data_IF_387380053911
#
_entry.id   IF_387380053911
#
_cell.length_a   1.000
_cell.length_b   1.000
_cell.length_c   1.000
_cell.angle_alpha   90.00
_cell.angle_beta   90.00
_cell.angle_gamma   90.00
#
_symmetry.space_group_name_H-M   'P 1'
#
loop_
_entity.id
_entity.type
_entity.pdbx_description
1 polymer ?
#
# COMPACT_ATOMS: atom_id res chain seq x y z
N UNK A 1 -36.78 -11.66 -17.52
CA UNK A 1 -37.33 -13.08 -18.75
C UNK A 1 -36.51 -14.24 -18.65
N UNK A 2 -37.34 -15.21 -17.76
CA UNK A 2 -37.10 -16.74 -17.97
C UNK A 2 -35.98 -17.15 -19.12
N UNK A 3 -34.38 -17.64 -19.01
CA UNK A 3 -33.78 -18.13 -19.47
C UNK A 3 -34.10 -19.70 -19.91
N UNK A 4 -35.26 -20.19 -20.54
CA UNK A 4 -35.83 -21.66 -20.83
C UNK A 4 -34.34 -22.52 -21.45
N UNK A 5 -33.81 -23.39 -20.89
CA UNK A 5 -32.56 -24.33 -21.45
C UNK A 5 -33.09 -25.26 -22.07
N UNK A 6 -32.57 -25.84 -22.65
CA UNK A 6 -33.36 -27.11 -23.36
C UNK A 6 -33.10 -28.44 -22.58
N UNK A 7 -32.61 -28.44 -21.35
CA UNK A 7 -32.43 -28.98 -20.13
C UNK A 7 -33.82 -29.12 -19.86
N UNK A 8 -35.04 -27.99 -19.86
CA UNK A 8 -36.22 -27.62 -19.24
C UNK A 8 -37.31 -28.47 -19.71
N UNK A 9 -36.87 -28.24 -21.28
CA UNK A 9 -37.66 -28.87 -22.39
C UNK A 9 -37.59 -30.17 -22.44
N UNK A 10 -36.61 -30.75 -22.24
CA UNK A 10 -36.11 -31.90 -22.31
C UNK A 10 -36.66 -32.84 -20.94
N UNK A 11 -36.79 -32.59 -19.69
CA UNK A 11 -37.34 -32.84 -18.76
C UNK A 11 -39.14 -32.41 -18.69
N UNK A 12 -39.42 -31.47 -19.58
CA UNK A 12 -40.72 -31.34 -19.57
C UNK A 12 -40.95 -32.69 -20.32
N UNK A 13 -40.56 -32.46 -21.65
CA UNK A 13 -41.28 -33.30 -22.60
C UNK A 13 -40.83 -35.34 -22.07
N UNK A 14 -39.84 -35.24 -21.04
CA UNK A 14 -39.84 -36.30 -20.37
C UNK A 14 -41.03 -36.85 -18.97
N UNK A 15 -41.17 -35.51 -18.44
CA UNK A 15 -42.84 -36.12 -17.49
C UNK A 15 -43.73 -35.79 -18.21
N UNK A 16 -44.00 -35.09 -19.25
CA UNK A 16 -45.35 -35.33 -20.22
C UNK A 16 -45.38 -37.43 -21.22
N UNK A 17 -44.15 -37.32 -21.57
CA UNK A 17 -44.78 -39.17 -21.65
C UNK A 17 -44.50 -39.96 -20.35
N UNK A 18 -43.66 -39.25 -19.29
CA UNK A 18 -44.30 -40.49 -18.42
C UNK A 18 -45.66 -40.33 -17.80
N UNK A 19 -46.25 -39.73 -17.72
CA UNK A 19 -47.48 -39.76 -17.32
C UNK A 19 -48.20 -40.37 -18.59
N UNK A 20 -48.42 -40.07 -19.70
CA UNK A 20 -48.91 -41.15 -20.39
C UNK A 20 -49.01 -42.56 -20.41
N UNK A 21 -47.62 -43.34 -20.56
CA UNK A 21 -46.93 -44.36 -21.05
C UNK A 21 -46.28 -45.05 -19.52
N UNK A 22 -46.16 -44.16 -18.43
CA UNK A 22 -45.58 -44.94 -17.08
C UNK A 22 -43.98 -44.40 -17.14
N UNK A 23 -43.43 -44.73 -16.06
CA UNK A 23 -42.23 -43.96 -15.86
C UNK A 23 -41.56 -45.10 -16.24
N UNK A 24 -41.56 -46.54 -16.33
CA UNK A 24 -40.68 -47.38 -16.58
C UNK A 24 -40.35 -47.07 -18.08
N UNK A 25 -41.50 -47.18 -18.80
CA UNK A 25 -41.45 -46.75 -20.35
C UNK A 25 -40.62 -45.32 -20.59
N UNK A 26 -40.80 -44.34 -20.05
CA UNK A 26 -40.10 -43.44 -20.13
C UNK A 26 -38.70 -43.13 -19.71
N UNK A 27 -37.97 -43.59 -18.61
CA UNK A 27 -36.51 -44.60 -18.18
C UNK A 27 -36.20 -44.96 -19.17
N UNK A 28 -36.57 -46.05 -20.16
CA UNK A 28 -36.34 -46.84 -20.90
C UNK A 28 -35.77 -45.60 -22.17
N UNK A 29 -36.88 -45.15 -22.39
CA UNK A 29 -37.44 -44.23 -23.68
C UNK A 29 -36.18 -42.77 -23.46
N UNK A 30 -36.09 -42.37 -22.76
CA UNK A 30 -34.99 -41.13 -22.50
C UNK A 30 -33.45 -41.53 -21.95
N UNK A 31 -33.44 -43.01 -21.59
CA UNK A 31 -31.91 -43.57 -21.06
C UNK A 31 -31.87 -42.72 -20.00
N UNK A 32 -32.66 -42.71 -18.93
CA UNK A 32 -32.49 -42.30 -17.74
C UNK A 32 -32.80 -43.30 -16.76
N UNK A 33 -32.82 -43.08 -15.40
CA UNK A 33 -33.18 -44.26 -14.41
C UNK A 33 -34.46 -43.63 -13.79
N UNK A 34 -35.25 -44.75 -13.19
CA UNK A 34 -36.41 -44.62 -13.01
C UNK A 34 -36.58 -43.20 -11.61
N UNK A 35 -35.32 -43.12 -10.67
CA UNK A 35 -35.62 -42.17 -9.59
C UNK A 35 -35.35 -40.99 -10.36
N UNK A 36 -34.75 -40.53 -11.30
CA UNK A 36 -34.73 -39.48 -11.92
C UNK A 36 -36.03 -38.89 -12.79
N UNK A 37 -36.63 -39.99 -13.09
CA UNK A 37 -38.16 -39.62 -13.42
C UNK A 37 -39.39 -39.21 -12.48
N UNK A 38 -39.04 -39.77 -11.57
CA UNK A 38 -40.02 -39.67 -10.41
C UNK A 38 -39.52 -38.01 -9.54
N UNK A 39 -38.37 -37.72 -10.06
CA UNK A 39 -37.80 -36.78 -9.06
C UNK A 39 -38.25 -35.59 -9.83
N UNK A 40 -38.32 -35.76 -11.16
CA UNK A 40 -38.89 -34.73 -12.00
C UNK A 40 -40.30 -34.92 -12.00
N UNK A 41 -41.24 -35.94 -12.20
CA UNK A 41 -42.59 -35.51 -11.65
C UNK A 41 -42.91 -35.29 -10.81
N UNK A 42 -42.30 -35.47 -9.56
CA UNK A 42 -42.16 -34.33 -8.27
C UNK A 42 -42.54 -32.86 -8.25
N UNK A 43 -41.59 -32.75 -9.16
CA UNK A 43 -41.58 -31.26 -9.26
C UNK A 43 -42.28 -30.45 -10.32
N UNK A 44 -43.29 -31.37 -11.06
CA UNK A 44 -43.47 -31.12 -12.54
C UNK A 44 -45.23 -30.54 -12.62
N UNK A 45 -45.39 -29.11 -12.08
CA UNK A 45 -46.81 -28.84 -12.25
C UNK A 45 -47.53 -28.56 -13.91
N UNK A 46 -47.09 -29.00 -14.84
CA UNK A 46 -47.60 -28.57 -16.20
C UNK A 46 -46.74 -27.33 -16.92
N UNK A 47 -45.90 -26.50 -15.99
CA UNK A 47 -45.32 -25.42 -16.35
C UNK A 47 -43.77 -25.53 -16.63
N UNK A 48 -43.14 -25.26 -17.44
CA UNK A 48 -41.48 -24.94 -17.85
C UNK A 48 -40.45 -24.91 -16.38
N UNK A 49 -41.26 -23.73 -15.89
CA UNK A 49 -40.66 -23.37 -15.12
C UNK A 49 -40.33 -24.09 -13.61
N UNK A 50 -41.54 -25.10 -13.29
CA UNK A 50 -41.70 -25.72 -12.24
C UNK A 50 -40.30 -26.74 -12.40
N UNK A 51 -39.80 -27.43 -13.62
CA UNK A 51 -38.49 -27.69 -14.31
C UNK A 51 -37.06 -27.42 -13.85
N UNK A 52 -37.32 -25.89 -13.41
CA UNK A 52 -35.66 -25.39 -13.10
C UNK A 52 -34.74 -25.61 -12.87
N UNK A 53 -33.59 -26.08 -12.48
CA UNK A 53 -32.63 -26.16 -11.89
C UNK A 53 -32.89 -24.71 -10.73
N UNK A 54 -32.78 -25.52 -9.19
CA UNK A 54 -32.64 -24.86 -8.31
C UNK A 54 -31.02 -24.55 -7.95
N UNK A 55 -30.55 -23.40 -7.83
CA UNK A 55 -29.36 -23.44 -7.49
C UNK A 55 -29.16 -23.81 -5.80
N UNK A 56 -27.78 -24.59 -5.97
CA UNK A 56 -27.27 -25.41 -4.96
C UNK A 56 -26.42 -24.72 -4.09
N UNK A 57 -26.71 -23.17 -4.61
CA UNK A 57 -25.28 -22.62 -3.42
C UNK A 57 -26.44 -22.21 -2.39
N UNK A 58 -25.68 -22.31 -1.10
CA UNK A 58 -25.96 -21.90 -0.07
C UNK A 58 -26.73 -20.52 -0.07
N UNK A 59 -27.44 -20.30 1.13
CA UNK A 59 -28.03 -19.07 1.00
C UNK A 59 -27.73 -18.23 1.58
N UNK A 60 -26.63 -18.84 2.71
CA UNK A 60 -25.79 -18.27 3.73
C UNK A 60 -24.35 -18.69 3.98
N UNK A 61 -23.69 -18.12 4.20
CA UNK A 61 -22.28 -19.31 4.39
C UNK A 61 -21.58 -18.37 5.74
N UNK A 62 -21.37 -19.41 7.09
CA UNK A 62 -20.82 -18.89 8.23
C UNK A 62 -19.47 -18.12 8.21
N UNK A 63 -18.83 -18.25 7.51
CA UNK A 63 -17.72 -17.00 7.14
C UNK A 63 -18.13 -16.05 6.52
N UNK A 64 -19.38 -15.59 5.93
CA UNK A 64 -19.90 -13.95 5.40
C UNK A 64 -19.87 -13.07 6.54
N UNK A 65 -19.57 -11.82 5.55
CA UNK A 65 -19.16 -10.75 6.31
C UNK A 65 -20.77 -10.06 6.44
N UNK A 66 -21.09 -9.95 7.86
CA UNK A 66 -22.66 -9.31 8.09
C UNK A 66 -22.59 -7.78 7.55
N UNK A 67 -24.08 -6.76 7.76
CA UNK A 67 -24.18 -6.08 7.16
C UNK A 67 -23.28 -5.08 7.79
N UNK A 68 -24.03 -5.00 9.09
CA UNK A 68 -22.77 -4.28 9.90
C UNK A 68 -21.23 -4.00 9.94
N UNK A 69 -20.67 -5.41 9.88
CA UNK A 69 -18.84 -5.25 9.14
C UNK A 69 -18.84 -4.51 7.73
N UNK A 70 -19.52 -4.94 6.84
CA UNK A 70 -19.74 -4.27 5.14
C UNK A 70 -19.98 -2.78 5.14
N UNK A 71 -20.79 -2.45 6.03
CA UNK A 71 -20.79 -0.88 6.12
C UNK A 71 -19.53 -0.42 7.25
N UNK A 72 -18.92 -0.74 7.93
CA UNK A 72 -17.89 -0.40 8.71
C UNK A 72 -16.66 -0.70 8.06
N UNK A 73 -16.70 -1.53 7.15
CA UNK A 73 -15.63 -1.17 6.07
C UNK A 73 -15.62 -0.37 5.12
N UNK A 74 -17.07 0.13 4.69
CA UNK A 74 -17.02 1.06 3.71
C UNK A 74 -17.15 2.21 4.33
N UNK A 75 -17.28 3.06 5.64
CA UNK A 75 -17.37 3.88 6.46
C UNK A 75 -15.53 4.30 6.22
N UNK A 76 -14.90 2.76 6.82
CA UNK A 76 -13.80 3.47 7.21
C UNK A 76 -12.63 3.41 5.66
N UNK A 77 -12.55 2.60 4.61
CA UNK A 77 -11.97 2.41 3.82
C UNK A 77 -12.10 4.34 2.57
N UNK A 78 -13.28 4.57 2.85
CA UNK A 78 -13.67 6.04 2.61
C UNK A 78 -12.65 7.30 3.23
N UNK A 79 -12.76 7.16 4.80
CA UNK A 79 -12.25 7.92 5.56
C UNK A 79 -10.42 8.11 5.60
N UNK A 80 -9.93 6.79 5.13
CA UNK A 80 -8.59 6.53 4.83
C UNK A 80 -8.09 6.36 3.65
N UNK A 81 -8.48 6.17 2.51
CA UNK A 81 -8.35 5.96 1.21
C UNK A 81 -7.40 6.20 1.18
N UNK A 82 -6.51 7.65 1.37
CA UNK A 82 -5.40 8.02 0.81
C UNK A 82 -3.99 7.40 1.29
N UNK A 83 -4.70 7.05 2.99
CA UNK A 83 -3.26 5.85 3.34
C UNK A 83 -3.02 4.81 3.10
N UNK A 84 -3.59 4.06 2.63
CA UNK A 84 -3.57 2.28 1.91
C UNK A 84 -4.44 1.85 3.05
N UNK A 85 -4.49 0.49 2.89
CA UNK A 85 -5.04 -0.24 2.64
C UNK A 85 -4.78 -1.28 4.30
N UNK A 86 -3.24 -1.06 4.25
CA UNK A 86 -2.96 -1.23 6.52
C UNK A 86 -3.47 -0.24 7.35
N UNK A 87 -3.25 1.16 6.86
CA UNK A 87 -4.12 1.71 7.94
C UNK A 87 -5.64 1.52 8.11
N UNK A 88 -6.46 1.25 6.73
CA UNK A 88 -8.12 1.20 6.95
C UNK A 88 -8.04 -0.28 8.00
N UNK A 89 -6.88 -1.39 7.61
CA UNK A 89 -7.83 -2.58 8.46
C UNK A 89 -6.99 -1.99 10.02
N UNK A 90 -6.34 -1.36 10.33
CA UNK A 90 -5.75 -1.20 11.63
C UNK A 90 -7.09 -0.63 11.92
N UNK A 91 -7.59 0.57 11.44
CA UNK A 91 -8.53 1.38 12.23
C UNK A 91 -9.35 0.38 12.07
N UNK A 92 -9.62 -0.32 11.59
CA UNK A 92 -10.87 -1.37 11.33
C UNK A 92 -10.79 -1.67 13.01
N UNK A 93 -9.77 -2.65 13.25
CA UNK A 93 -9.07 -3.74 14.08
C UNK A 93 -9.13 -2.54 15.87
N UNK A 94 -8.93 -1.66 15.65
CA UNK A 94 -9.28 -0.39 16.79
C UNK A 94 -11.11 -0.20 16.94
N UNK A 95 -11.57 -0.98 16.19
CA UNK A 95 -13.70 -0.78 16.07
C UNK A 95 -13.93 -2.06 16.24
N UNK A 96 -13.13 -3.20 16.43
CA UNK A 96 -13.81 -4.11 16.80
C UNK A 96 -13.81 -5.01 15.66
N UNK A 97 -13.10 -4.93 14.55
CA UNK A 97 -13.24 -5.68 13.48
C UNK A 97 -12.57 -6.71 13.53
N UNK A 98 -12.61 -7.99 13.54
CA UNK A 98 -12.12 -9.83 13.89
C UNK A 98 -11.43 -10.15 13.10
N UNK A 99 -12.07 -9.77 11.90
CA UNK A 99 -11.78 -10.69 10.75
C UNK A 99 -10.20 -10.65 10.10
N UNK A 100 -9.51 -11.22 9.36
CA UNK A 100 -8.29 -11.62 8.78
C UNK A 100 -8.49 -9.89 7.97
N UNK A 101 -7.10 -9.39 7.23
CA UNK A 101 -6.72 -8.58 6.52
C UNK A 101 -7.38 -9.21 4.98
N UNK A 102 -6.86 -10.01 5.01
CA UNK A 102 -7.05 -11.07 3.61
C UNK A 102 -8.66 -10.94 2.99
N UNK A 103 -9.40 -10.98 4.23
CA UNK A 103 -10.59 -11.52 4.29
C UNK A 103 -11.76 -9.71 4.07
N UNK A 104 -10.81 -8.30 4.32
CA UNK A 104 -11.27 -7.24 4.61
C UNK A 104 -10.71 -6.77 3.04
N UNK A 105 -9.34 -7.13 2.13
CA UNK A 105 -9.35 -6.55 1.16
C UNK A 105 -10.24 -7.71 -0.11
N UNK A 106 -10.62 -8.42 -0.15
CA UNK A 106 -11.52 -9.43 -0.53
C UNK A 106 -12.90 -8.47 -0.51
N UNK A 107 -13.14 -7.99 0.69
CA UNK A 107 -14.84 -7.15 0.57
C UNK A 107 -14.20 -5.90 0.20
N UNK A 108 -13.38 -5.19 0.32
CA UNK A 108 -13.34 -3.77 -0.39
C UNK A 108 -13.29 -4.46 -2.02
N UNK A 109 -12.33 -4.98 -2.74
CA UNK A 109 -12.71 -5.65 -3.89
C UNK A 109 -14.14 -5.97 -4.79
N UNK A 110 -14.55 -6.47 -3.80
CA UNK A 110 -16.32 -6.82 -4.38
C UNK A 110 -17.14 -5.27 -3.99
N UNK A 111 -16.77 -4.57 -3.30
CA UNK A 111 -17.77 -3.08 -2.98
C UNK A 111 -17.36 -2.46 -4.44
N UNK A 112 -16.05 -2.54 -5.23
CA UNK A 112 -15.18 -1.36 -6.05
C UNK A 112 -15.16 -0.44 -5.17
N UNK A 113 -14.62 -0.58 -3.71
CA UNK A 113 -14.40 1.33 -3.34
C UNK A 113 -12.86 1.25 -3.85
N UNK A 114 -12.39 0.47 -3.93
CA UNK A 114 -10.86 0.92 -5.04
C UNK A 114 -10.68 0.13 -6.19
N UNK A 115 -10.68 1.17 -7.20
CA UNK A 115 -10.91 0.63 -8.63
C UNK A 115 -8.77 -0.11 -8.95
N UNK A 116 -8.63 -0.98 -9.00
CA UNK A 116 -7.13 -1.35 -9.32
C UNK A 116 -6.98 -0.57 -10.82
N UNK A 117 -6.07 0.16 -10.73
CA UNK A 117 -5.33 0.92 -11.72
C UNK A 117 -4.66 -0.74 -12.09
N UNK A 118 -4.95 -0.70 -13.88
CA UNK A 118 -4.33 -1.46 -14.90
C UNK A 118 -3.18 -1.63 -14.03
N UNK A 119 -2.38 -2.72 -13.73
CA UNK A 119 -0.93 -3.11 -13.87
C UNK A 119 -0.23 -3.69 -15.22
N UNK A 120 0.69 -2.70 -15.61
CA UNK A 120 1.20 -2.98 -16.72
C UNK A 120 2.65 -4.12 -16.17
N UNK A 121 2.36 -5.29 -16.75
CA UNK A 121 3.25 -5.89 -15.97
C UNK A 121 4.64 -5.93 -16.65
N UNK A 122 5.38 -5.37 -15.73
CA UNK A 122 6.74 -4.98 -15.85
C UNK A 122 7.57 -6.46 -15.43
N UNK A 123 8.65 -6.71 -16.55
CA UNK A 123 9.45 -7.91 -16.16
C UNK A 123 10.02 -7.63 -14.51
N UNK A 124 9.32 -8.37 -13.42
CA UNK A 124 10.43 -8.18 -12.12
C UNK A 124 11.51 -8.70 -12.15
N UNK A 125 13.01 -7.89 -12.16
CA UNK A 125 14.33 -8.44 -11.50
C UNK A 125 14.14 -8.54 -10.43
N UNK A 126 14.28 -9.84 -10.14
CA UNK A 126 14.35 -10.23 -8.48
C UNK A 126 15.39 -9.10 -7.82
N UNK A 127 15.55 -8.47 -7.83
CA UNK A 127 16.82 -7.78 -6.97
C UNK A 127 16.29 -8.03 -5.09
N UNK A 128 17.26 -8.69 -4.50
CA UNK A 128 17.36 -9.16 -3.30
C UNK A 128 17.16 -7.50 -2.51
N UNK A 129 16.00 -7.52 -1.85
CA UNK A 129 16.08 -6.32 -0.67
C UNK A 129 16.68 -6.13 0.37
N UNK A 130 18.29 -5.96 0.23
CA UNK A 130 18.80 -5.32 1.23
C UNK A 130 17.94 -4.58 2.56
N UNK A 131 17.57 -5.35 3.50
CA UNK A 131 17.25 -4.15 4.76
C UNK A 131 17.87 -3.95 6.05
N UNK A 132 18.08 -2.86 6.49
CA UNK A 132 18.79 -2.85 7.08
C UNK A 132 18.35 -3.10 8.75
N UNK A 133 19.35 -3.58 9.47
CA UNK A 133 19.23 -4.45 10.76
C UNK A 133 18.19 -4.14 11.94
N UNK A 134 18.52 -2.51 12.02
CA UNK A 134 18.37 -1.53 13.47
C UNK A 134 18.20 -0.74 12.79
N UNK A 135 17.09 0.19 13.44
CA UNK A 135 17.03 1.68 13.48
C UNK A 135 18.44 2.49 13.18
N UNK A 136 18.43 3.22 11.96
CA UNK A 136 19.84 3.72 11.87
C UNK A 136 20.89 3.30 11.23
N UNK A 137 20.69 2.01 11.45
CA UNK A 137 22.01 1.04 10.50
C UNK A 137 22.34 2.11 8.78
N UNK A 138 21.03 2.17 8.51
CA UNK A 138 21.19 2.72 7.22
C UNK A 138 19.91 3.84 7.19
N UNK A 139 20.59 4.87 6.49
CA UNK A 139 19.83 5.69 5.90
C UNK A 139 19.81 6.32 4.50
N UNK A 140 18.66 6.24 3.76
CA UNK A 140 18.94 6.70 2.73
C UNK A 140 18.57 8.47 2.58
N UNK A 141 19.18 9.06 2.07
CA UNK A 141 19.24 10.72 1.68
C UNK A 141 19.04 11.05 -0.11
N UNK A 142 18.08 11.87 -0.47
CA UNK A 142 17.97 12.59 -1.55
C UNK A 142 17.48 13.72 -1.84
N UNK A 143 17.42 14.59 -2.88
CA UNK A 143 16.58 16.16 -2.71
C UNK A 143 16.24 15.48 -4.32
N UNK A 144 14.76 16.38 -3.97
CA UNK A 144 13.96 16.53 -4.64
C UNK A 144 13.72 17.82 -5.19
N UNK A 145 13.33 18.66 -6.30
CA UNK A 145 12.31 19.61 -6.32
C UNK A 145 11.00 19.88 -5.96
N UNK A 146 10.58 20.54 -5.45
CA UNK A 146 9.05 20.53 -5.23
C UNK A 146 8.27 21.13 -6.38
N UNK A 147 7.87 20.97 -7.13
CA UNK A 147 7.05 20.97 -8.15
C UNK A 147 6.56 22.82 -8.35
N UNK A 148 6.74 23.40 -9.86
CA UNK A 148 6.79 24.60 -9.63
C UNK A 148 5.24 25.55 -9.77
N UNK A 149 4.45 24.27 -10.02
CA UNK A 149 2.85 24.37 -10.34
C UNK A 149 2.13 24.40 -9.02
N UNK A 150 3.00 24.50 -7.76
CA UNK A 150 2.48 24.00 -6.78
C UNK A 150 2.34 25.60 -5.45
N UNK A 151 3.16 26.59 -6.48
CA UNK A 151 3.71 28.10 -5.54
C UNK A 151 3.05 28.80 -6.33
N UNK A 152 1.95 29.56 -5.71
CA UNK A 152 1.31 30.66 -5.83
C UNK A 152 1.30 31.93 -5.19
N UNK A 153 2.78 31.56 -4.75
CA UNK A 153 3.30 33.35 -4.38
C UNK A 153 4.76 33.89 -5.56
N UNK A 154 4.84 35.10 -5.25
CA UNK A 154 6.04 35.12 -6.22
C UNK A 154 7.56 34.87 -5.47
N UNK A 155 8.00 34.28 -6.15
CA UNK A 155 9.18 33.62 -5.68
C UNK A 155 10.50 33.89 -5.64
N UNK A 156 10.60 35.17 -6.96
CA UNK A 156 11.81 35.89 -7.05
C UNK A 156 12.37 35.04 -7.74
N UNK A 157 11.92 33.71 -8.55
CA UNK A 157 12.74 33.27 -9.45
C UNK A 157 13.57 32.18 -8.29
N UNK A 158 13.77 32.24 -7.21
CA UNK A 158 13.70 30.96 -6.50
C UNK A 158 13.27 29.76 -6.65
N UNK A 159 14.01 28.18 -6.96
CA UNK A 159 13.51 27.20 -6.42
C UNK A 159 13.39 26.60 -5.10
N UNK A 160 12.03 25.75 -4.80
CA UNK A 160 12.17 24.90 -3.72
C UNK A 160 13.07 23.47 -4.03
N UNK A 161 13.45 22.95 -2.57
CA UNK A 161 13.92 21.49 -2.87
C UNK A 161 13.37 20.85 -1.54
N UNK A 162 13.19 19.56 -1.31
CA UNK A 162 12.71 19.15 -0.46
C UNK A 162 13.96 17.82 -0.63
N UNK A 163 14.61 18.10 1.20
CA UNK A 163 15.61 17.24 1.48
C UNK A 163 14.50 15.65 2.36
N UNK A 164 14.90 14.73 1.70
CA UNK A 164 14.55 13.70 2.09
C UNK A 164 15.30 12.83 2.78
N UNK A 165 15.20 12.57 3.96
CA UNK A 165 15.95 11.17 4.72
C UNK A 165 14.87 9.75 4.80
N UNK A 166 14.98 8.63 4.80
CA UNK A 166 14.43 7.86 5.15
C UNK A 166 15.11 6.80 5.83
N UNK A 167 14.85 6.10 7.28
CA UNK A 167 15.50 4.81 7.60
C UNK A 167 15.11 3.47 6.82
N UNK A 168 16.13 3.15 6.67
CA UNK A 168 15.30 1.90 5.76
C UNK A 168 14.74 0.42 6.70
N UNK A 169 15.28 0.30 7.75
CA UNK A 169 14.18 -0.23 8.99
C UNK A 169 12.92 -0.09 9.46
N UNK A 170 12.94 1.04 10.24
CA UNK A 170 11.95 1.65 10.78
C UNK A 170 10.97 2.44 9.67
N UNK A 171 11.24 2.68 7.95
CA UNK A 171 10.55 3.67 7.16
C UNK A 171 10.46 5.14 7.79
N UNK A 172 10.84 5.22 8.59
CA UNK A 172 10.71 6.82 9.39
C UNK A 172 11.47 7.77 8.68
N UNK A 173 11.00 8.88 8.15
CA UNK A 173 11.08 9.74 7.45
C UNK A 173 11.26 11.11 8.32
N UNK A 174 12.56 12.11 7.11
CA UNK A 174 12.46 13.43 8.06
C UNK A 174 12.01 14.13 6.86
N UNK A 175 11.43 15.15 6.47
CA UNK A 175 11.59 16.14 5.12
C UNK A 175 11.99 17.56 5.74
N UNK A 176 12.86 17.93 4.82
CA UNK A 176 13.37 19.63 4.95
C UNK A 176 12.79 19.94 3.38
N UNK A 177 12.64 21.45 4.01
CA UNK A 177 12.31 22.45 2.59
C UNK A 177 13.61 23.65 2.64
N UNK A 178 14.47 24.05 1.81
CA UNK A 178 15.36 24.08 1.04
C UNK A 178 15.03 25.31 -0.17
N UNK A 179 15.53 26.56 -0.14
CA UNK A 179 15.42 27.46 -1.69
C UNK A 179 16.23 27.07 -2.05
N UNK A 180 17.27 26.49 -2.09
CA UNK A 180 19.06 26.04 -2.42
C UNK A 180 19.24 25.09 -2.48
N UNK A 181 19.83 24.22 -3.63
CA UNK A 181 20.29 22.75 -3.62
C UNK A 181 21.97 22.84 -3.12
N UNK A 182 22.26 23.19 -2.23
CA UNK A 182 24.10 22.97 -2.05
C UNK A 182 24.19 22.34 -0.82
N UNK A 183 25.67 21.84 -0.69
CA UNK A 183 26.28 21.60 0.42
C UNK A 183 26.04 22.37 2.06
N UNK A 184 25.82 23.15 1.93
CA UNK A 184 25.57 23.97 3.13
C UNK A 184 24.45 23.51 3.63
N UNK A 185 22.99 23.08 3.21
CA UNK A 185 22.08 22.80 3.50
C UNK A 185 21.83 21.20 3.76
N UNK A 186 22.49 20.77 2.76
CA UNK A 186 22.58 19.18 3.37
C UNK A 186 23.43 18.76 4.63
N UNK A 187 24.50 19.58 4.53
CA UNK A 187 25.39 19.46 5.86
C UNK A 187 24.53 19.64 7.58
N UNK A 188 23.91 21.40 7.31
CA UNK A 188 22.92 21.39 8.51
C UNK A 188 21.67 20.16 8.76
N UNK A 189 21.33 20.00 7.32
CA UNK A 189 19.82 18.78 7.51
C UNK A 189 20.65 17.47 8.43
N UNK A 190 21.55 16.98 8.02
CA UNK A 190 22.49 15.93 8.92
C UNK A 190 22.73 15.99 9.80
N UNK A 191 23.30 17.64 10.56
CA UNK A 191 23.65 17.99 11.78
C UNK A 191 22.08 17.76 13.01
N UNK A 192 21.11 18.08 12.14
CA UNK A 192 20.11 17.69 13.00
C UNK A 192 19.09 16.55 12.91
N UNK A 193 19.80 15.35 12.23
CA UNK A 193 18.80 14.87 11.54
C UNK A 193 18.96 13.58 12.79
N UNK A 194 19.64 12.89 13.17
CA UNK A 194 19.53 11.76 14.47
C UNK A 194 18.98 12.63 15.80
N UNK A 195 18.63 13.51 15.95
CA UNK A 195 17.19 13.97 17.03
C UNK A 195 16.08 14.39 16.43
N UNK A 196 15.97 14.02 15.16
CA UNK A 196 14.81 14.46 13.89
C UNK A 196 14.08 12.79 13.75
N UNK A 197 15.01 11.96 13.91
CA UNK A 197 15.10 10.40 13.71
C UNK A 197 14.52 9.88 15.05
N UNK A 198 15.39 10.46 16.29
CA UNK A 198 15.13 9.60 17.51
C UNK A 198 16.01 8.01 17.82
N UNK A 199 17.22 8.11 17.05
CA UNK A 199 18.56 7.30 17.21
C UNK A 199 19.26 8.07 16.54
N UNK A 200 20.25 7.30 17.12
CA UNK A 200 21.83 7.39 16.35
C UNK A 200 21.66 6.63 14.62
N UNK A 201 22.47 7.57 14.05
CA UNK A 201 22.60 6.96 12.50
C UNK A 201 24.41 6.06 12.34
N UNK A 202 24.21 5.25 11.49
CA UNK A 202 25.91 4.49 11.42
C UNK A 202 25.95 4.85 10.10
N UNK A 203 25.14 4.46 9.19
CA UNK A 203 25.08 5.00 7.72
C UNK A 203 24.24 5.89 7.12
N UNK A 204 25.24 6.77 6.22
CA UNK A 204 24.28 7.48 5.51
C UNK A 204 24.32 7.24 3.96
N UNK A 205 23.57 6.97 3.23
CA UNK A 205 23.72 6.45 1.43
C UNK A 205 22.46 7.72 0.51
N UNK A 206 23.82 8.17 -0.31
CA UNK A 206 23.10 9.53 -0.53
C UNK A 206 23.61 8.81 -2.70
N UNK A 207 23.08 9.43 -3.56
CA UNK A 207 23.39 9.93 -4.91
C UNK A 207 25.04 10.24 -4.77
N UNK A 208 25.47 10.39 -5.85
CA UNK A 208 26.37 11.24 -6.78
C UNK A 208 26.50 12.30 -6.78
N UNK A 209 25.72 13.10 -6.59
CA UNK A 209 25.35 14.85 -6.53
C UNK A 209 25.73 15.17 -5.59
N UNK A 210 26.21 16.90 -7.22
CA UNK A 210 27.65 17.82 -5.86
C UNK A 210 26.74 18.49 -4.72
N UNK A 211 25.93 18.34 -4.29
CA UNK A 211 25.19 18.53 -3.10
C UNK A 211 25.60 17.67 -1.81
N UNK A 212 26.33 16.64 -1.86
CA UNK A 212 26.57 15.54 -1.23
C UNK A 212 28.49 15.00 -1.36
N UNK A 213 29.25 15.40 -2.64
CA UNK A 213 30.11 14.98 -3.07
C UNK A 213 31.04 16.22 -3.91
N UNK A 214 31.95 16.11 -3.57
CA UNK A 214 32.95 17.20 -4.33
C UNK A 214 33.14 16.25 -5.42
N UNK A 215 32.76 17.18 -6.50
CA UNK A 215 32.36 16.46 -8.10
C UNK A 215 33.81 17.12 -9.07
N UNK A 216 34.69 17.37 -8.30
CA UNK A 216 35.92 18.53 -9.13
C UNK A 216 36.80 17.10 -8.98
N UNK A 217 37.38 16.89 -10.72
CA UNK A 217 38.15 15.72 -10.88
C UNK A 217 39.77 15.79 -9.87
N UNK A 218 39.63 17.14 -10.16
CA UNK A 218 41.37 17.69 -9.75
C UNK A 218 41.27 17.52 -8.28
N UNK A 219 40.36 17.99 -7.24
CA UNK A 219 40.32 18.18 -6.12
C UNK A 219 39.56 17.02 -5.14
N UNK A 220 40.67 15.82 -4.81
CA UNK A 220 40.30 14.96 -3.89
C UNK A 220 39.65 15.21 -2.36
N UNK A 221 39.52 16.50 -2.32
CA UNK A 221 38.74 16.97 -0.86
C UNK A 221 38.13 16.82 -0.57
N UNK A 222 37.40 16.10 0.52
CA UNK A 222 35.97 15.91 0.85
C UNK A 222 35.43 17.16 0.82
N UNK A 223 33.88 17.25 0.77
CA UNK A 223 33.14 18.50 0.54
C UNK A 223 32.28 18.52 1.98
N UNK A 224 31.80 19.95 2.27
CA UNK A 224 31.12 20.31 3.63
C UNK A 224 30.31 18.82 4.49
N UNK A 225 29.57 18.37 3.59
CA UNK A 225 28.63 16.94 3.71
C UNK A 225 29.31 15.83 4.49
N UNK A 226 30.49 15.44 3.82
CA UNK A 226 31.09 14.58 3.58
C UNK A 226 31.70 14.76 5.26
N UNK A 227 32.53 16.11 5.62
CA UNK A 227 33.42 16.64 6.43
C UNK A 227 32.67 16.46 7.90
N UNK A 228 31.12 16.47 7.69
CA UNK A 228 30.17 16.89 8.38
C UNK A 228 29.47 15.23 9.07
N UNK A 229 29.64 14.21 8.07
CA UNK A 229 29.53 12.66 8.36
C UNK A 229 30.71 12.21 9.21
N UNK A 230 32.10 12.91 9.07
CA UNK A 230 32.87 12.01 9.62
C UNK A 230 32.96 12.86 11.00
N UNK A 231 32.92 14.00 11.41
CA UNK A 231 32.86 14.71 12.86
C UNK A 231 31.70 13.98 13.43
N UNK A 232 30.44 13.61 12.75
CA UNK A 232 29.23 12.72 13.28
C UNK A 232 29.55 11.20 13.66
N UNK A 233 30.53 10.41 13.08
CA UNK A 233 31.21 9.20 13.64
C UNK A 233 29.74 8.65 12.55
N UNK A 234 29.61 9.23 11.53
CA UNK A 234 28.59 8.91 10.46
C UNK A 234 29.10 7.96 9.21
N UNK A 235 29.08 7.03 8.96
CA UNK A 235 29.56 6.18 7.40
C UNK A 235 28.70 6.86 6.64
N UNK A 236 29.95 7.19 4.94
CA UNK A 236 29.12 7.67 3.82
C UNK A 236 29.12 6.47 3.14
N UNK A 237 27.60 6.25 2.43
CA UNK A 237 28.23 5.33 1.37
C UNK A 237 26.95 5.93 0.09
N UNK A 238 27.99 5.73 -1.39
CA UNK A 238 27.26 6.42 -2.14
C UNK A 238 27.23 4.83 -3.34
N UNK A 239 25.87 5.25 -4.09
CA UNK A 239 25.04 4.94 -4.69
C UNK A 239 25.98 4.53 -5.78
N UNK A 240 26.28 3.27 -6.59
CA UNK A 240 27.11 3.12 -7.75
C UNK A 240 26.35 3.62 -8.86
N UNK A 241 26.86 4.38 -9.98
CA UNK A 241 26.10 4.48 -11.08
C UNK A 241 25.29 3.85 -11.59
N UNK A 242 24.80 4.46 -12.18
CA UNK A 242 23.64 3.48 -13.20
C UNK A 242 22.32 2.51 -12.15
N UNK A 243 22.78 2.50 -11.00
CA UNK A 243 21.65 1.79 -10.08
C UNK A 243 20.76 2.47 -9.00
N UNK A 244 19.59 3.01 -9.67
CA UNK A 244 18.65 3.77 -9.24
C UNK A 244 18.05 2.76 -7.99
N UNK A 245 18.22 1.33 -7.92
CA UNK A 245 17.22 0.40 -6.95
C UNK A 245 18.28 0.41 -5.74
N UNK A 246 19.37 1.13 -5.63
CA UNK A 246 20.06 1.59 -4.20
C UNK A 246 19.26 2.42 -3.46
N UNK A 247 18.81 3.23 -4.24
CA UNK A 247 18.04 4.71 -3.85
C UNK A 247 16.73 4.29 -3.67
N UNK A 248 16.14 3.37 -3.48
CA UNK A 248 14.45 2.75 -4.36
C UNK A 248 13.76 3.02 -2.88
N UNK A 249 13.83 3.51 -1.97
CA UNK A 249 13.30 3.27 -0.34
C UNK A 249 13.05 5.15 -0.47
N UNK A 250 14.05 5.83 -0.78
CA UNK A 250 13.59 7.20 -0.90
C UNK A 250 13.04 7.76 -1.93
N UNK A 251 13.16 6.94 -3.43
CA UNK A 251 12.61 7.01 -4.75
C UNK A 251 11.04 7.02 -4.84
N UNK A 252 10.56 5.68 -4.26
CA UNK A 252 8.87 5.54 -3.00
C UNK A 252 8.62 6.59 -2.79
N UNK A 253 9.23 6.73 -1.46
CA UNK A 253 8.80 7.98 -0.52
C UNK A 253 8.50 8.89 -1.78
N UNK A 254 9.32 9.71 -2.53
CA UNK A 254 8.73 11.01 -3.25
C UNK A 254 8.10 10.63 -4.46
N UNK A 255 7.00 9.64 -4.88
CA UNK A 255 6.56 9.00 -5.86
C UNK A 255 4.96 9.07 -4.54
N UNK A 256 5.15 9.19 -3.24
CA UNK A 256 4.09 9.08 -2.78
C UNK A 256 3.88 10.67 -2.37
N UNK A 257 4.81 11.55 -2.04
CA UNK A 257 4.85 12.93 -2.27
C UNK A 257 4.11 13.41 -3.01
N UNK A 258 4.74 12.86 -4.60
CA UNK A 258 3.69 14.10 -5.49
C UNK A 258 2.43 12.94 -5.45
N UNK A 259 1.85 11.91 -5.07
CA UNK A 259 0.58 11.39 -5.23
C UNK A 259 0.10 12.17 -4.10
N UNK A 260 0.38 12.38 -3.14
CA UNK A 260 -0.64 12.50 -1.62
C UNK A 260 -0.09 14.18 -1.46
N UNK A 261 1.34 14.99 -1.32
CA UNK A 261 1.13 16.12 -1.38
C UNK A 261 0.73 17.13 -2.32
N UNK A 262 2.07 16.69 -3.27
CA UNK A 262 2.21 17.90 -4.03
C UNK A 262 0.70 17.83 -5.46
N UNK A 263 -0.10 16.77 -5.83
CA UNK A 263 -1.09 16.42 -6.55
C UNK A 263 -2.35 17.54 -6.03
N UNK A 264 -2.21 18.11 -4.97
CA UNK A 264 -3.10 18.96 -4.69
C UNK A 264 -3.01 20.39 -3.53
N UNK A 265 -1.74 20.07 -3.51
CA UNK A 265 -1.06 21.83 -2.76
C UNK A 265 -1.07 22.93 -3.80
N UNK A 266 -1.31 23.42 -2.77
CA UNK A 266 -1.10 25.47 -3.27
C UNK A 266 -0.58 26.09 -2.65
N UNK A 267 0.55 26.48 -2.49
CA UNK A 267 1.68 26.89 -1.38
C UNK A 267 1.52 28.57 -1.50
N UNK A 268 0.83 29.43 -0.61
CA UNK A 268 0.92 30.49 -0.36
C UNK A 268 2.45 31.69 -0.31
N UNK A 269 2.81 30.79 0.09
CA UNK A 269 4.35 31.41 1.00
C UNK A 269 5.14 30.20 1.62
N UNK A 270 6.48 30.65 1.82
CA UNK A 270 7.83 29.83 2.55
C UNK A 270 7.33 29.05 3.57
N UNK A 271 6.66 29.76 4.53
CA UNK A 271 6.47 29.63 5.31
C UNK A 271 5.36 28.46 5.60
N UNK A 272 3.95 28.81 4.50
CA UNK A 272 3.25 27.46 4.38
C UNK A 272 3.85 26.45 3.94
N UNK A 273 4.89 26.70 3.05
CA UNK A 273 5.57 25.64 2.32
C UNK A 273 6.01 24.27 3.45
N UNK A 274 6.78 24.69 4.44
CA UNK A 274 7.38 24.40 5.19
C UNK A 274 6.53 23.95 6.68
N UNK A 275 5.49 24.33 6.61
CA UNK A 275 3.97 24.02 7.72
C UNK A 275 3.48 23.00 7.15
N UNK A 276 3.47 22.68 5.79
CA UNK A 276 2.22 21.64 5.43
C UNK A 276 3.11 20.46 5.21
N UNK A 277 4.74 20.74 4.57
CA UNK A 277 5.53 19.71 4.64
C UNK A 277 6.12 19.21 5.94
N UNK A 278 5.99 19.53 6.78
CA UNK A 278 5.99 19.29 8.16
C UNK A 278 5.08 18.57 8.54
N UNK A 279 3.38 18.95 8.54
CA UNK A 279 2.53 18.24 8.91
C UNK A 279 2.29 16.85 8.50
N UNK A 280 2.36 16.80 6.97
CA UNK A 280 2.46 15.66 6.30
C UNK A 280 3.26 14.43 6.65
N UNK A 281 4.98 15.11 7.09
CA UNK A 281 5.38 14.46 6.86
C UNK A 281 5.44 13.45 8.55
N UNK A 282 4.87 14.21 9.52
CA UNK A 282 4.22 14.11 11.00
C UNK A 282 3.54 12.61 10.58
N UNK A 283 2.13 12.86 9.84
CA UNK A 283 1.18 12.12 8.91
C UNK A 283 1.62 10.85 8.65
N UNK A 284 2.91 10.98 8.01
CA UNK A 284 3.72 9.43 7.23
C UNK A 284 4.24 8.76 8.03
N UNK A 285 4.68 9.83 9.18
CA UNK A 285 5.13 8.35 10.29
C UNK A 285 4.23 8.06 11.16
N UNK A 286 3.30 8.43 10.84
CA UNK A 286 2.30 7.76 12.25
C UNK A 286 1.20 6.55 11.28
N UNK A 287 1.39 6.94 9.70
CA UNK A 287 0.18 5.60 9.08
C UNK A 287 1.07 4.46 8.90
N UNK A 288 -0.03 3.40 9.13
CA UNK A 288 0.50 2.11 9.52
C UNK A 288 0.87 1.47 8.00
N UNK A 289 2.17 0.53 7.93
CA UNK A 289 2.44 -0.02 7.03
C UNK A 289 2.46 -1.80 6.99
N UNK A 290 1.88 -2.31 6.00
CA UNK A 290 2.16 -3.81 6.37
C UNK A 290 3.33 -4.30 6.21
N UNK A 291 4.45 -3.51 5.41
CA UNK A 291 5.88 -3.73 5.81
C UNK A 291 6.64 -3.58 6.90
N UNK A 292 5.78 -2.69 8.13
CA UNK A 292 6.34 -2.76 9.68
C UNK A 292 5.30 -3.88 10.49
N UNK A 293 4.30 -5.00 9.69
CA UNK A 293 3.54 -5.66 10.60
C UNK A 293 2.12 -5.24 11.07
N UNK A 294 1.58 -4.05 10.05
CA UNK A 294 0.89 -2.79 10.22
C UNK A 294 1.19 -2.32 11.37
N UNK A 295 2.09 -2.06 11.68
CA UNK A 295 3.08 -0.95 12.80
C UNK A 295 3.25 0.75 12.08
N UNK A 296 3.16 1.91 12.57
CA UNK A 296 3.76 2.71 11.70
C UNK A 296 5.33 2.76 11.89
N UNK A 297 5.90 4.01 11.49
CA UNK A 297 7.31 4.02 11.69
C UNK A 297 7.72 4.68 13.24
N UNK A 298 6.71 5.53 13.69
CA UNK A 298 6.94 5.51 15.16
C UNK A 298 6.57 4.38 16.02
N UNK A 299 5.86 3.99 15.83
CA UNK A 299 5.29 2.50 16.85
C UNK A 299 6.39 1.79 16.48
N UNK A 300 7.43 1.10 15.55
CA UNK A 300 8.60 1.16 15.25
C UNK A 300 9.62 1.32 15.84
N UNK A 301 9.85 2.86 15.86
CA UNK A 301 10.79 3.00 16.72
C UNK A 301 11.08 3.06 17.97
N UNK A 302 9.41 2.88 18.63
CA UNK A 302 9.20 3.12 20.29
C UNK A 302 9.52 1.59 20.67
N UNK A 303 8.92 0.52 19.62
CA UNK A 303 9.32 -0.99 20.07
C UNK A 303 10.76 -1.16 20.32
N UNK A 304 11.48 -0.60 19.77
CA UNK A 304 13.11 -1.13 19.22
C UNK A 304 13.34 -0.36 20.33
N UNK A 305 13.26 1.04 20.96
CA UNK A 305 13.98 1.40 22.00
C UNK A 305 13.37 0.44 23.31
N UNK A 306 12.43 0.33 23.68
CA UNK A 306 12.09 -0.74 24.80
C UNK A 306 12.56 -2.23 24.56
N UNK A 307 12.79 -2.65 23.60
CA UNK A 307 13.84 -3.83 23.60
C UNK A 307 15.23 -3.49 23.59
N UNK A 308 16.20 -2.97 23.61
CA UNK A 308 17.52 -2.11 23.37
C UNK A 308 17.32 -1.91 25.22
N UNK A 309 16.35 -1.06 26.13
CA UNK A 309 17.03 -1.22 27.51
C UNK A 309 16.35 -2.13 27.95
N UNK A 310 15.07 -3.22 27.76
CA UNK A 310 15.25 -4.37 28.80
C UNK A 310 16.75 -5.35 28.34
N UNK A 311 17.49 -5.44 27.49
CA UNK A 311 18.41 -5.68 27.21
C UNK A 311 19.81 -5.68 27.87
N UNK A 312 19.49 -4.09 28.27
CA UNK A 312 20.74 -3.07 28.89
C UNK A 312 20.93 -3.78 30.46
N UNK A 313 19.32 -4.57 30.53
CA UNK A 313 19.34 -4.46 32.02
C UNK A 313 19.15 -6.48 32.38
N UNK A 314 20.13 -7.08 31.23
CA UNK A 314 19.98 -8.63 31.88
C UNK A 314 21.82 -8.50 31.27
#
# INVERSE_FOLDING_TARGET
>A
MTIITEDMRFRKRLCEFAQKHGVINAARRYKTNRMFVYRQLARFDGSLESLRLKSTKPNSHPNQHTSTEKNLIKKTSISYKSDGLAEVYVQLRKRGYLRSYGSMCVQIRKMKIVTNKTKIITRNRKHKEVRGAFPGDKVQIDIKYVPQECIAFNSYGKRYYQITAIDEFTRKRVLYIVDEKNVTHTSNFVLTLERKMGFKIVTVQTDNGAEFINTSAISKKLSQFELTLEKLGIKHVRTQPYSPWQNGKVERSHRLDNDRLYSSAIFKSEKHIKKRVSRYNSRYNNIHTKVLDFMSSNEMVLKYKHVSIALTWM
#
